data_IF_412914928863
#
_entry.id   IF_412914928863
#
_cell.length_a   1.000
_cell.length_b   1.000
_cell.length_c   1.000
_cell.angle_alpha   90.00
_cell.angle_beta   90.00
_cell.angle_gamma   90.00
#
_symmetry.space_group_name_H-M   'P 1'
#
loop_
_entity.id
_entity.type
_entity.pdbx_description
1 polymer ?
#
# COMPACT_ATOMS: atom_id res chain seq x y z
N UNK A 1 -11.74 -4.16 -4.84
CA UNK A 1 -12.15 -5.90 -4.97
C UNK A 1 -12.30 -6.43 -4.00
N UNK A 2 -13.22 -6.30 -3.59
CA UNK A 2 -14.26 -7.24 -2.43
C UNK A 2 -14.21 -9.18 -2.36
N UNK A 3 -14.30 -9.59 -3.68
CA UNK A 3 -14.10 -10.43 -4.08
C UNK A 3 -12.73 -11.44 -3.85
N UNK A 4 -11.86 -10.37 -4.39
CA UNK A 4 -10.61 -10.59 -4.44
C UNK A 4 -9.19 -9.93 -3.33
N UNK A 5 -10.06 -9.26 -2.29
CA UNK A 5 -9.50 -8.45 -1.01
C UNK A 5 -8.28 -7.43 -1.70
N UNK A 6 -8.73 -6.86 -3.05
CA UNK A 6 -7.69 -5.88 -3.69
C UNK A 6 -8.25 -4.37 -3.47
N UNK A 7 -7.16 -3.20 -3.12
CA UNK A 7 -8.12 -1.82 -2.53
C UNK A 7 -7.19 -0.81 -3.49
N UNK A 8 -7.67 -0.04 -4.36
CA UNK A 8 -7.10 0.93 -5.10
C UNK A 8 -7.20 2.26 -4.75
N UNK A 9 -6.72 3.00 -3.98
CA UNK A 9 -7.10 4.60 -3.11
C UNK A 9 -5.76 5.50 -3.51
N UNK A 10 -6.02 6.40 -3.41
CA UNK A 10 -5.02 7.53 -3.55
C UNK A 10 -4.09 7.56 -2.46
N UNK A 11 -2.71 8.09 -2.38
CA UNK A 11 -1.55 8.09 -1.88
C UNK A 11 -2.21 8.90 -0.24
N UNK A 12 -2.88 9.96 -0.43
CA UNK A 12 -3.54 10.65 0.75
C UNK A 12 -4.24 9.71 1.87
N UNK A 13 -5.48 8.99 1.13
CA UNK A 13 -5.87 8.03 2.05
C UNK A 13 -5.18 7.77 2.98
N UNK A 14 -5.88 7.66 4.45
CA UNK A 14 -5.23 7.05 5.73
C UNK A 14 -5.88 5.54 5.65
N UNK A 15 -4.78 4.75 6.82
CA UNK A 15 -5.03 3.48 6.87
C UNK A 15 -6.92 3.29 7.61
N UNK A 16 -7.14 3.99 8.66
CA UNK A 16 -7.82 3.90 9.04
C UNK A 16 -9.36 4.64 8.68
N UNK A 17 -9.14 5.33 7.36
CA UNK A 17 -9.93 5.09 6.29
C UNK A 17 -10.09 3.64 5.29
N UNK A 18 -9.48 3.36 5.15
CA UNK A 18 -9.05 1.50 4.12
C UNK A 18 -9.91 0.65 5.13
N UNK A 19 -9.45 0.72 6.82
CA UNK A 19 -10.17 -0.43 7.22
C UNK A 19 -11.65 -0.06 7.41
N UNK A 20 -11.99 1.49 7.84
CA UNK A 20 -13.62 1.84 7.80
C UNK A 20 -14.46 1.27 7.10
N UNK A 21 -14.13 1.19 5.63
CA UNK A 21 -14.43 0.48 4.72
C UNK A 21 -14.20 -0.96 4.32
N UNK A 22 -13.44 -1.39 5.01
CA UNK A 22 -13.08 -2.91 4.62
C UNK A 22 -13.02 -3.53 5.84
N UNK A 23 -13.29 -3.32 6.44
CA UNK A 23 -14.24 -4.06 8.00
C UNK A 23 -15.14 -4.67 7.33
N UNK A 24 -16.56 -4.10 7.88
CA UNK A 24 -17.61 -4.50 7.18
C UNK A 24 -18.06 -5.37 5.76
N UNK A 25 -16.87 -5.36 5.28
CA UNK A 25 -16.60 -6.54 4.12
C UNK A 25 -15.71 -7.90 4.76
N UNK A 26 -15.66 -7.63 5.89
CA UNK A 26 -15.12 -9.22 6.05
C UNK A 26 -13.09 -8.88 6.16
N UNK A 27 -12.58 -7.59 5.06
CA UNK A 27 -11.07 -7.70 4.99
C UNK A 27 -10.36 -6.91 5.80
N UNK A 28 -8.90 -6.87 6.19
CA UNK A 28 -8.39 -6.47 6.72
C UNK A 28 -7.15 -6.17 6.06
N UNK A 29 -6.21 -4.94 6.45
CA UNK A 29 -4.91 -4.84 5.84
C UNK A 29 -4.01 -6.17 6.78
N UNK A 30 -3.39 -6.43 5.17
CA UNK A 30 -1.94 -7.68 5.68
C UNK A 30 -0.95 -6.84 6.45
N UNK A 31 -0.76 -6.06 6.54
CA UNK A 31 0.29 -5.06 7.80
C UNK A 31 -0.45 -3.89 8.85
N UNK A 32 -0.44 -3.37 9.76
CA UNK A 32 -1.04 -2.80 10.46
C UNK A 32 0.21 -2.07 11.52
N UNK A 33 0.84 -0.89 11.01
CA UNK A 33 1.49 -0.12 11.63
C UNK A 33 0.97 -0.25 13.40
N UNK A 34 1.82 1.14 14.36
CA UNK A 34 1.06 0.98 15.80
C UNK A 34 -0.11 2.11 15.59
N UNK A 35 -0.13 2.89 14.41
CA UNK A 35 -1.30 4.12 14.24
C UNK A 35 -1.74 3.84 13.23
N UNK A 36 -3.05 3.90 12.74
CA UNK A 36 -4.14 3.44 11.92
C UNK A 36 -3.91 5.03 10.88
N UNK A 37 -4.04 6.10 11.45
CA UNK A 37 -3.38 7.48 10.87
C UNK A 37 -2.31 7.63 10.16
N UNK A 38 -2.00 6.97 9.92
CA UNK A 38 -0.67 7.22 8.72
C UNK A 38 -1.10 7.28 7.09
N UNK A 39 -0.98 7.74 6.45
CA UNK A 39 -1.47 7.88 4.94
C UNK A 39 -1.11 5.97 4.92
N UNK A 40 -1.69 5.72 3.23
CA UNK A 40 -1.29 5.00 2.24
C UNK A 40 0.42 5.07 1.56
N UNK A 41 0.13 6.16 1.18
CA UNK A 41 1.50 6.74 0.32
C UNK A 41 2.59 6.84 1.97
N UNK A 42 2.46 7.07 2.56
CA UNK A 42 3.42 7.36 4.05
C UNK A 42 4.24 6.01 4.70
N UNK A 43 2.75 5.07 4.60
CA UNK A 43 3.01 3.44 4.80
C UNK A 43 3.78 2.72 3.62
N UNK A 44 3.90 2.94 2.31
CA UNK A 44 4.08 2.82 1.00
C UNK A 44 6.00 3.12 1.07
N UNK A 45 6.15 4.26 1.77
CA UNK A 45 7.21 4.92 0.99
C UNK A 45 8.21 4.64 2.28
N UNK A 46 7.65 4.55 3.66
CA UNK A 46 8.49 3.73 4.89
C UNK A 46 8.28 2.51 5.03
N UNK A 47 7.85 1.73 3.49
CA UNK A 47 7.87 -0.19 4.12
C UNK A 47 7.36 -0.15 5.98
N UNK A 48 6.64 0.07 5.75
CA UNK A 48 5.60 0.11 7.33
C UNK A 48 5.63 -1.54 7.27
N UNK A 49 6.08 -1.94 8.75
CA UNK A 49 6.02 -3.35 9.80
C UNK A 49 5.02 -3.45 10.56
N UNK A 50 4.09 -4.27 11.21
CA UNK A 50 2.94 -4.68 11.51
C UNK A 50 4.21 -5.61 12.80
N UNK A 51 3.59 -6.04 13.73
CA UNK A 51 3.51 -6.57 15.18
C UNK A 51 3.24 -8.18 14.30
N UNK A 52 2.99 -8.49 13.26
CA UNK A 52 2.87 -10.05 12.41
C UNK A 52 3.92 -9.84 11.45
N UNK A 53 5.26 -8.73 11.51
CA UNK A 53 6.26 -8.46 10.38
C UNK A 53 6.85 -10.05 10.18
N UNK A 54 7.37 -11.03 11.24
CA UNK A 54 7.64 -12.35 11.00
C UNK A 54 6.84 -13.40 10.45
N UNK A 55 5.54 -12.91 9.98
CA UNK A 55 4.64 -13.66 9.06
C UNK A 55 4.75 -13.23 8.05
N UNK A 56 4.40 -12.10 8.07
CA UNK A 56 3.85 -11.29 6.98
C UNK A 56 4.84 -10.08 5.82
N UNK A 57 6.05 -9.75 6.49
CA UNK A 57 6.73 -9.11 6.23
C UNK A 57 6.41 -7.50 6.59
N UNK A 58 6.86 -6.69 5.81
CA UNK A 58 6.45 -5.21 5.58
C UNK A 58 5.56 -5.02 4.42
N UNK A 59 5.03 -3.62 4.39
CA UNK A 59 4.03 -3.20 4.09
C UNK A 59 3.67 -3.42 2.43
N UNK A 60 5.16 -3.10 1.56
CA UNK A 60 5.62 -3.11 0.52
C UNK A 60 5.21 -4.67 -0.51
N UNK A 61 5.39 -5.50 0.10
CA UNK A 61 5.28 -7.01 0.13
C UNK A 61 3.52 -7.11 -0.48
N UNK A 62 3.03 -6.52 0.01
CA UNK A 62 0.93 -6.60 -0.33
C UNK A 62 0.90 -5.68 -0.90
N UNK A 63 1.81 -4.44 -1.75
CA UNK A 63 1.61 -3.38 -2.99
C UNK A 63 1.63 -4.54 -4.29
N UNK A 64 0.76 -4.26 -5.14
CA UNK A 64 0.61 -4.93 -6.31
C UNK A 64 1.13 -3.74 -7.40
N UNK A 65 0.84 -2.91 -7.36
CA UNK A 65 0.80 -1.45 -8.26
C UNK A 65 1.59 -0.26 -7.55
N UNK A 66 1.50 0.87 -7.99
CA UNK A 66 1.52 1.99 -7.25
C UNK A 66 1.48 3.04 -8.67
N UNK A 67 1.37 4.54 -8.50
CA UNK A 67 1.49 5.24 -9.35
C UNK A 67 2.63 6.44 -8.65
N UNK A 68 3.69 6.86 -9.61
CA UNK A 68 5.05 7.62 -9.23
C UNK A 68 5.01 8.41 -10.17
N UNK A 69 4.64 9.77 -9.53
CA UNK A 69 4.72 11.16 -10.12
C UNK A 69 6.61 11.50 -10.42
N UNK A 70 6.69 11.28 -11.29
CA UNK A 70 8.43 12.17 -11.77
C UNK A 70 8.71 12.95 -12.52
N UNK A 71 9.56 13.73 -11.93
CA UNK A 71 9.85 15.36 -12.45
C UNK A 71 10.26 14.93 -14.26
N UNK A 72 9.83 15.73 -14.80
CA UNK A 72 9.68 15.16 -16.67
C UNK A 72 9.00 14.20 -17.07
N UNK A 73 8.77 13.39 -16.55
CA UNK A 73 8.24 11.85 -16.55
C UNK A 73 6.61 11.70 -16.58
N UNK A 74 5.74 12.67 -15.81
CA UNK A 74 4.43 12.38 -15.39
C UNK A 74 4.23 11.47 -14.50
N UNK A 75 3.21 11.14 -14.13
CA UNK A 75 2.83 9.64 -13.46
C UNK A 75 3.40 8.77 -14.16
N UNK A 76 4.43 7.68 -13.40
CA UNK A 76 4.37 6.23 -14.21
C UNK A 76 3.51 5.29 -13.36
N UNK A 77 3.18 4.09 -14.02
CA UNK A 77 2.70 3.00 -13.28
C UNK A 77 3.67 2.02 -12.86
N UNK A 78 3.95 1.60 -11.65
CA UNK A 78 5.12 0.88 -11.09
C UNK A 78 4.63 0.04 -10.59
N UNK A 79 4.77 -1.39 -11.13
CA UNK A 79 4.29 -2.80 -10.77
C UNK A 79 5.94 -3.59 -11.08
N UNK A 80 6.13 -4.98 -10.51
CA UNK A 80 6.79 -6.02 -10.86
C UNK A 80 7.34 -6.19 -12.28
N UNK A 81 6.30 -5.68 -13.28
CA UNK A 81 6.49 -5.69 -14.86
C UNK A 81 6.26 -4.50 -15.36
N UNK A 82 5.94 -3.59 -14.70
CA UNK A 82 5.88 -2.16 -15.76
C UNK A 82 7.10 -1.01 -14.47
N UNK A 83 8.01 -0.88 -14.82
CA UNK A 83 9.33 0.44 -15.10
C UNK A 83 9.46 -0.37 -13.05
N UNK A 84 9.89 -2.04 -13.03
CA UNK A 84 10.42 -2.61 -12.03
C UNK A 84 11.41 -1.79 -11.24
N UNK A 85 11.97 -1.43 -11.91
CA UNK A 85 13.39 -0.15 -11.07
C UNK A 85 12.49 0.61 -10.54
N UNK A 86 11.83 1.50 -10.32
CA UNK A 86 11.14 2.23 -9.65
C UNK A 86 10.17 1.59 -8.63
N UNK A 87 9.51 0.58 -8.91
CA UNK A 87 8.90 -0.31 -7.92
C UNK A 87 9.81 -0.97 -6.65
N UNK A 88 10.84 -1.40 -7.08
CA UNK A 88 11.76 -2.09 -5.74
C UNK A 88 13.03 -1.32 -5.51
N UNK A 89 12.18 0.00 -5.86
CA UNK A 89 13.59 1.27 -5.59
C UNK A 89 12.94 1.99 -3.83
N UNK A 90 12.21 1.77 -3.16
CA UNK A 90 11.62 1.79 -2.15
C UNK A 90 12.31 1.08 -0.88
#
# INVERSE_FOLDING_TARGET
DWQQGTVQAEAGVTLAEILAISIPQGWFLSVTPGTQFATLGGAIANDVHGKNHHLRGTFGNHVRRLGLLRHNEGVLTCSPTEHPEFYTST
#
